data_IF_999527266807
#
_entry.id   IF_999527266807
#
_cell.length_a   1.000
_cell.length_b   1.000
_cell.length_c   1.000
_cell.angle_alpha   90.00
_cell.angle_beta   90.00
_cell.angle_gamma   90.00
#
_symmetry.space_group_name_H-M   'P 1'
#
loop_
_entity.id
_entity.type
_entity.pdbx_description
1 polymer ?
#
# COMPACT_ATOMS: atom_id res chain seq x y z
N UNK A 1 -23.72 23.48 10.60
CA UNK A 1 -23.79 21.71 9.76
C UNK A 1 -23.36 21.12 11.04
N UNK A 2 -23.82 19.71 11.01
CA UNK A 2 -23.47 18.79 12.37
C UNK A 2 -22.32 18.11 12.11
N UNK A 3 -21.19 17.71 12.59
CA UNK A 3 -19.97 17.41 12.58
C UNK A 3 -20.32 15.65 11.98
N UNK A 4 -21.40 14.93 12.61
CA UNK A 4 -21.71 13.98 11.98
C UNK A 4 -21.91 13.64 10.46
N UNK A 5 -22.13 14.50 9.67
CA UNK A 5 -22.45 14.66 8.47
C UNK A 5 -20.79 14.58 7.54
N UNK A 6 -19.69 15.35 8.06
CA UNK A 6 -18.43 15.56 7.81
C UNK A 6 -17.40 13.54 7.65
N UNK A 7 -17.85 13.34 9.30
CA UNK A 7 -17.86 11.87 9.50
C UNK A 7 -18.36 10.99 8.22
N UNK A 8 -19.73 10.71 8.54
CA UNK A 8 -20.36 9.95 7.30
C UNK A 8 -19.96 9.89 5.59
N UNK A 9 -19.23 11.50 5.26
CA UNK A 9 -18.57 11.47 4.48
C UNK A 9 -17.45 10.96 3.92
N UNK A 10 -16.74 11.26 5.05
CA UNK A 10 -15.37 10.50 4.99
C UNK A 10 -15.38 8.57 5.19
N UNK A 11 -16.28 8.14 5.99
CA UNK A 11 -16.57 6.85 6.28
C UNK A 11 -17.07 6.78 4.24
N UNK A 12 -18.28 6.92 4.25
CA UNK A 12 -18.55 6.75 2.90
C UNK A 12 -17.83 7.04 1.71
N UNK A 13 -16.50 8.07 1.82
CA UNK A 13 -15.75 8.04 0.65
C UNK A 13 -14.36 7.17 0.92
N UNK A 14 -14.47 6.12 1.97
CA UNK A 14 -13.77 5.25 2.82
C UNK A 14 -15.03 3.82 2.33
N UNK A 15 -15.92 3.68 2.19
CA UNK A 15 -16.18 3.02 2.02
C UNK A 15 -16.45 2.69 0.15
N UNK A 16 -16.43 4.18 -0.39
CA UNK A 16 -16.45 3.75 -2.10
C UNK A 16 -15.41 3.67 -2.64
N UNK A 17 -13.90 4.28 -1.64
CA UNK A 17 -12.56 4.08 -2.21
C UNK A 17 -12.43 2.35 -2.09
N UNK A 18 -12.68 1.42 -1.19
CA UNK A 18 -12.85 0.23 -1.02
C UNK A 18 -13.87 -0.59 -1.85
N UNK A 19 -14.97 0.15 -1.87
CA UNK A 19 -15.91 -0.92 -3.54
C UNK A 19 -15.26 -0.36 -5.06
N UNK A 20 -14.46 0.75 -4.97
CA UNK A 20 -13.75 0.50 -6.25
C UNK A 20 -12.76 -0.07 -6.35
N UNK A 21 -12.34 -0.48 -5.42
CA UNK A 21 -10.63 -1.06 -5.40
C UNK A 21 -10.91 -2.71 -5.81
N UNK A 22 -12.19 -2.96 -6.60
CA UNK A 22 -11.71 -4.55 -6.59
C UNK A 22 -11.65 -4.60 -8.11
N UNK A 23 -10.58 -5.55 -8.35
CA UNK A 23 -10.48 -6.18 -9.76
C UNK A 23 -11.68 -7.12 -10.67
N UNK A 24 -12.05 -6.31 -11.61
CA UNK A 24 -12.99 -6.82 -12.20
C UNK A 24 -12.41 -7.54 -13.75
N UNK A 25 -12.39 -9.11 -13.25
CA UNK A 25 -11.62 -9.59 -14.33
C UNK A 25 -12.17 -9.73 -15.61
N UNK A 26 -13.47 -9.60 -15.66
CA UNK A 26 -14.40 -9.33 -17.11
C UNK A 26 -13.87 -8.13 -17.86
N UNK A 27 -13.60 -6.92 -16.85
CA UNK A 27 -12.79 -5.77 -17.51
C UNK A 27 -11.24 -5.98 -17.88
N UNK A 28 -10.79 -6.29 -17.45
CA UNK A 28 -9.20 -6.92 -17.66
C UNK A 28 -9.09 -7.69 -18.76
N UNK A 29 -10.08 -8.84 -19.15
CA UNK A 29 -10.16 -9.20 -20.39
C UNK A 29 -10.94 -8.51 -21.53
N UNK A 30 -11.55 -7.77 -20.98
CA UNK A 30 -12.22 -7.08 -22.25
C UNK A 30 -13.65 -7.72 -22.48
N UNK A 31 -14.14 -8.68 -21.75
CA UNK A 31 -15.38 -9.20 -22.28
C UNK A 31 -16.32 -8.76 -20.78
N UNK A 32 -17.91 -9.52 -21.78
CA UNK A 32 -19.22 -8.98 -21.16
C UNK A 32 -19.16 -9.83 -20.04
N UNK A 33 -19.61 -9.77 -18.66
CA UNK A 33 -19.76 -10.58 -17.61
C UNK A 33 -20.27 -11.98 -18.08
N UNK A 34 -21.42 -11.85 -19.80
CA UNK A 34 -21.97 -13.30 -19.81
C UNK A 34 -21.31 -13.91 -20.85
N UNK A 35 -19.96 -13.50 -20.70
CA UNK A 35 -18.91 -14.52 -22.30
C UNK A 35 -18.96 -15.54 -21.55
N UNK A 36 -18.88 -16.44 -22.56
CA UNK A 36 -18.55 -17.92 -22.93
C UNK A 36 -17.15 -18.29 -22.53
N UNK A 37 -17.24 -19.77 -22.00
CA UNK A 37 -15.58 -20.22 -22.38
C UNK A 37 -14.75 -19.53 -23.07
N UNK A 38 -15.03 -19.82 -24.75
CA UNK A 38 -14.36 -19.69 -25.99
C UNK A 38 -13.97 -17.84 -26.07
N UNK A 39 -15.16 -17.29 -25.42
CA UNK A 39 -14.96 -15.45 -25.56
C UNK A 39 -13.89 -15.44 -24.49
N UNK A 40 -13.68 -16.01 -23.34
CA UNK A 40 -12.60 -15.88 -22.45
C UNK A 40 -11.72 -16.17 -22.57
N UNK A 41 -11.32 -17.43 -23.35
CA UNK A 41 -10.10 -18.18 -24.34
C UNK A 41 -9.50 -17.37 -25.26
N UNK A 42 -10.71 -16.62 -26.00
CA UNK A 42 -10.17 -15.72 -27.23
C UNK A 42 -9.46 -14.37 -26.98
N UNK A 43 -10.50 -14.15 -26.14
CA UNK A 43 -10.13 -12.53 -25.11
C UNK A 43 -8.34 -12.58 -24.51
N UNK A 44 -8.10 -13.75 -23.82
CA UNK A 44 -6.80 -13.96 -23.23
C UNK A 44 -5.82 -14.56 -24.38
N UNK A 45 -6.00 -15.06 -25.47
CA UNK A 45 -4.85 -15.35 -26.12
C UNK A 45 -4.55 -14.15 -27.22
N UNK A 46 -5.66 -13.52 -27.41
CA UNK A 46 -4.87 -12.00 -28.17
C UNK A 46 -4.48 -10.97 -27.00
N UNK A 47 -4.64 -11.11 -26.09
CA UNK A 47 -3.74 -9.87 -24.84
C UNK A 47 -2.74 -11.01 -24.34
N UNK A 48 -2.28 -11.98 -24.35
CA UNK A 48 -1.39 -12.44 -24.00
C UNK A 48 -0.22 -12.58 -25.34
N UNK A 49 -0.65 -12.59 -26.26
CA UNK A 49 0.09 -12.05 -27.34
C UNK A 49 0.74 -10.93 -27.86
N UNK A 50 -0.01 -9.81 -27.51
CA UNK A 50 0.11 -8.59 -27.27
C UNK A 50 1.19 -8.00 -26.25
N UNK A 51 0.60 -8.62 -24.95
CA UNK A 51 1.54 -8.13 -24.12
C UNK A 51 2.75 -9.26 -23.45
N UNK A 52 3.20 -10.23 -24.10
CA UNK A 52 3.65 -10.89 -24.04
C UNK A 52 5.85 -10.18 -23.04
N UNK A 53 6.05 -10.52 -22.25
CA UNK A 53 7.46 -9.91 -21.66
C UNK A 53 8.45 -10.46 -22.92
N UNK A 54 8.45 -11.31 -23.93
CA UNK A 54 9.86 -10.98 -24.88
C UNK A 54 9.65 -10.32 -25.95
N UNK A 55 8.58 -9.97 -25.85
CA UNK A 55 8.12 -8.62 -26.88
C UNK A 55 8.49 -7.00 -26.45
N UNK A 56 8.31 -6.73 -24.59
CA UNK A 56 8.01 -5.42 -24.17
C UNK A 56 9.41 -6.02 -22.60
N UNK A 57 10.25 -6.25 -23.14
CA UNK A 57 11.65 -6.93 -21.98
C UNK A 57 11.62 -5.76 -20.75
N UNK A 58 11.86 -4.73 -21.22
CA UNK A 58 12.04 -3.29 -20.20
C UNK A 58 10.93 -2.89 -19.76
N UNK A 59 9.49 -3.48 -20.32
CA UNK A 59 8.17 -2.47 -20.16
C UNK A 59 7.63 -3.20 -18.85
N UNK A 60 7.75 -2.28 -17.80
CA UNK A 60 7.01 -3.31 -16.47
C UNK A 60 5.75 -3.19 -16.21
N UNK A 61 4.96 -1.97 -17.42
CA UNK A 61 3.17 -1.78 -17.23
C UNK A 61 2.94 -3.47 -17.94
N UNK A 62 3.58 -3.34 -19.41
CA UNK A 62 3.24 -4.56 -19.96
C UNK A 62 3.57 -5.64 -18.77
N UNK A 63 4.31 -5.82 -17.93
CA UNK A 63 4.81 -7.21 -17.46
C UNK A 63 3.60 -7.36 -16.20
N UNK A 64 3.05 -6.37 -15.63
CA UNK A 64 1.82 -5.89 -14.46
C UNK A 64 0.15 -6.53 -15.25
N UNK A 65 0.51 -5.94 -16.65
CA UNK A 65 -0.41 -6.14 -17.20
C UNK A 65 -0.71 -7.69 -17.72
N UNK A 66 0.30 -8.32 -18.39
CA UNK A 66 0.42 -9.66 -17.90
C UNK A 66 0.05 -10.49 -17.16
N UNK A 67 0.56 -10.49 -15.99
CA UNK A 67 -0.12 -11.08 -14.55
C UNK A 67 -1.23 -10.71 -14.33
N UNK A 68 -1.95 -9.58 -14.87
CA UNK A 68 -3.13 -9.27 -14.68
C UNK A 68 -4.33 -9.89 -15.37
N UNK A 69 -3.82 -10.58 -16.63
CA UNK A 69 -4.79 -10.91 -17.73
C UNK A 69 -4.70 -12.20 -17.55
N UNK A 70 -3.42 -13.06 -16.72
CA UNK A 70 -3.13 -14.87 -16.49
C UNK A 70 -4.05 -14.84 -15.36
N UNK A 71 -3.89 -14.07 -14.42
CA UNK A 71 -5.02 -14.31 -13.26
C UNK A 71 -6.49 -14.27 -13.62
N UNK A 72 -7.21 -13.22 -14.50
CA UNK A 72 -8.49 -13.44 -14.82
C UNK A 72 -9.14 -14.18 -15.54
N UNK A 73 -7.79 -14.79 -16.56
CA UNK A 73 -8.18 -16.31 -17.07
C UNK A 73 -8.50 -17.24 -16.17
N UNK A 74 -7.01 -17.24 -15.59
CA UNK A 74 -7.23 -18.69 -14.48
C UNK A 74 -8.68 -18.87 -13.62
N UNK A 75 -9.24 -17.56 -13.29
CA UNK A 75 -10.14 -17.44 -12.29
C UNK A 75 -11.64 -17.65 -13.04
N UNK A 76 -11.39 -17.09 -14.80
CA UNK A 76 -13.12 -16.57 -15.53
C UNK A 76 -12.46 -18.03 -16.18
N UNK A 77 -11.91 -18.72 -16.72
CA UNK A 77 -12.14 -20.16 -17.63
C UNK A 77 -12.47 -20.89 -16.67
N UNK A 78 -11.91 -21.50 -15.38
CA UNK A 78 -12.74 -22.84 -14.21
C UNK A 78 -13.99 -22.48 -13.72
N UNK A 79 -15.15 -23.10 -14.37
CA UNK A 79 -16.73 -23.14 -14.13
C UNK A 79 -16.69 -22.35 -12.51
N UNK A 80 -15.99 -23.37 -12.08
CA UNK A 80 -16.21 -23.23 -9.93
C UNK A 80 -15.95 -21.80 -9.74
N UNK A 81 -14.34 -21.73 -10.07
CA UNK A 81 -13.75 -20.35 -9.50
C UNK A 81 -14.42 -19.14 -10.03
N UNK A 82 -14.96 -19.19 -11.39
CA UNK A 82 -16.04 -18.10 -12.14
C UNK A 82 -17.33 -18.17 -10.69
N UNK A 83 -18.25 -19.16 -10.88
CA UNK A 83 -19.34 -19.15 -10.06
C UNK A 83 -18.73 -18.33 -8.43
N UNK A 84 -17.57 -18.99 -8.31
CA UNK A 84 -17.41 -18.47 -6.44
C UNK A 84 -17.19 -16.91 -7.21
N UNK A 85 -16.08 -16.31 -7.56
CA UNK A 85 -16.29 -14.82 -7.83
C UNK A 85 -17.34 -14.18 -8.33
N UNK A 86 -18.61 -14.61 -9.20
CA UNK A 86 -19.22 -13.91 -9.76
C UNK A 86 -20.25 -14.19 -8.41
N UNK A 87 -20.21 -14.83 -7.13
CA UNK A 87 -21.11 -14.80 -5.62
C UNK A 87 -20.13 -13.67 -5.07
N UNK A 88 -19.15 -13.51 -5.10
CA UNK A 88 -18.04 -12.39 -4.52
C UNK A 88 -17.94 -13.87 -3.50
N UNK A 89 -18.00 -14.94 -3.31
CA UNK A 89 -17.24 -16.41 -2.59
C UNK A 89 -15.88 -16.54 -2.93
N UNK A 90 -15.73 -15.54 -3.73
CA UNK A 90 -14.10 -16.80 -4.72
C UNK A 90 -12.77 -16.56 -3.50
N UNK A 91 -11.99 -17.63 -4.10
CA UNK A 91 -11.09 -17.86 -3.58
C UNK A 91 -9.60 -16.73 -4.32
N UNK A 92 -9.48 -16.02 -3.75
CA UNK A 92 -8.34 -15.03 -4.44
C UNK A 92 -7.21 -15.82 -4.66
N UNK A 93 -6.75 -15.97 -6.07
CA UNK A 93 -6.25 -17.03 -6.89
C UNK A 93 -4.59 -16.54 -6.70
N UNK A 94 -3.82 -17.31 -5.83
CA UNK A 94 -2.56 -16.92 -6.30
C UNK A 94 -1.92 -17.39 -6.92
N UNK A 95 -0.82 -16.55 -7.81
CA UNK A 95 -0.21 -16.55 -8.60
C UNK A 95 1.16 -17.87 -8.74
N UNK A 96 0.62 -18.45 -8.66
CA UNK A 96 1.31 -19.71 -8.47
C UNK A 96 3.09 -19.73 -9.40
N UNK A 97 3.69 -19.04 -9.13
CA UNK A 97 4.80 -19.53 -10.13
C UNK A 97 4.77 -20.97 -10.02
N UNK A 98 4.45 -21.45 -10.54
CA UNK A 98 4.74 -23.29 -11.12
C UNK A 98 5.27 -23.32 -12.73
N UNK A 99 6.34 -23.62 -13.32
CA UNK A 99 6.84 -23.74 -14.78
C UNK A 99 6.04 -24.26 -15.84
N UNK A 100 4.49 -25.10 -15.23
CA UNK A 100 4.01 -25.58 -16.06
C UNK A 100 3.26 -24.79 -17.19
N UNK A 101 2.77 -22.78 -16.75
CA UNK A 101 1.88 -22.84 -17.95
C UNK A 101 3.02 -22.04 -19.24
N UNK A 102 4.11 -22.57 -19.34
CA UNK A 102 5.34 -21.99 -20.53
C UNK A 102 4.90 -23.23 -21.58
N UNK A 103 4.23 -24.46 -21.33
CA UNK A 103 3.58 -25.78 -21.98
C UNK A 103 2.83 -25.43 -22.40
N UNK A 104 1.39 -24.84 -22.33
CA UNK A 104 0.02 -24.58 -22.76
C UNK A 104 0.59 -23.47 -23.45
N UNK A 105 1.07 -22.50 -23.16
CA UNK A 105 1.84 -21.24 -24.24
C UNK A 105 1.94 -21.96 -25.43
N UNK A 106 3.32 -22.42 -25.78
CA UNK A 106 3.62 -23.18 -26.60
C UNK A 106 2.87 -23.62 -27.42
N UNK A 107 2.05 -24.89 -26.83
CA UNK A 107 1.03 -25.64 -27.41
C UNK A 107 -0.17 -24.48 -28.14
N UNK A 108 -0.46 -23.81 -27.53
CA UNK A 108 -1.41 -23.16 -28.32
C UNK A 108 -0.76 -22.06 -29.12
N UNK A 109 0.92 -22.14 -29.29
CA UNK A 109 1.50 -21.24 -30.50
C UNK A 109 1.64 -22.51 -31.66
N UNK A 110 1.59 -23.63 -30.92
CA UNK A 110 1.60 -25.07 -32.43
C UNK A 110 0.84 -25.40 -32.99
N UNK A 111 -0.52 -24.99 -31.77
CA UNK A 111 -1.97 -25.22 -32.65
C UNK A 111 -2.47 -24.52 -33.39
N UNK A 112 -1.61 -23.23 -33.40
CA UNK A 112 -2.45 -21.94 -34.24
C UNK A 112 -1.32 -22.35 -35.67
N UNK A 113 -0.14 -22.41 -35.26
CA UNK A 113 0.35 -23.23 -36.80
C UNK A 113 -0.24 -24.24 -37.68
N UNK A 114 -0.73 -24.98 -36.70
CA UNK A 114 -1.50 -26.35 -37.48
C UNK A 114 -2.54 -26.16 -37.77
N UNK A 115 -3.03 -25.49 -37.25
CA UNK A 115 -4.74 -24.80 -37.83
C UNK A 115 -4.69 -23.81 -39.26
N UNK A 116 -3.55 -22.90 -39.55
CA UNK A 116 -3.03 -22.18 -40.25
C UNK A 116 -2.24 -23.10 -41.51
N UNK A 117 -1.71 -23.98 -41.45
CA UNK A 117 -1.02 -25.05 -42.25
C UNK A 117 -2.25 -25.78 -42.70
N UNK A 118 -3.23 -26.39 -42.09
CA UNK A 118 -4.33 -27.32 -42.49
C UNK A 118 -5.62 -26.34 -43.39
N UNK A 119 -5.02 -25.11 -42.98
CA UNK A 119 -5.69 -24.20 -43.49
C UNK A 119 -5.32 -23.92 -45.29
N UNK A 120 -4.20 -23.72 -45.34
CA UNK A 120 -3.23 -23.09 -46.54
C UNK A 120 -3.31 -25.02 -47.06
N UNK A 121 -3.19 -25.98 -46.47
CA UNK A 121 -3.20 -27.34 -47.39
C UNK A 121 -4.91 -27.49 -47.77
N UNK A 122 -6.04 -27.09 -47.29
CA UNK A 122 -7.04 -27.16 -47.62
C UNK A 122 -7.20 -25.99 -48.61
N UNK A 123 -7.02 -25.34 -48.88
CA UNK A 123 -6.53 -24.13 -50.19
C UNK A 123 -5.83 -24.69 -51.11
N UNK A 124 -4.95 -25.34 -51.31
CA UNK A 124 -3.98 -26.28 -51.97
C UNK A 124 -4.91 -27.35 -52.77
N UNK A 125 -5.79 -28.12 -51.99
CA UNK A 125 -6.49 -28.48 -52.55
C UNK A 125 -7.91 -28.71 -53.70
N UNK A 126 -7.86 -27.26 -53.89
CA UNK A 126 -9.31 -26.75 -55.09
C UNK A 126 -8.83 -26.67 -56.49
N UNK A 127 -7.43 -27.27 -56.60
CA UNK A 127 -6.97 -27.17 -57.98
C UNK A 127 -6.58 -28.63 -58.35
N UNK A 128 -7.19 -28.91 -59.56
CA UNK A 128 -7.33 -30.09 -60.56
C UNK A 128 -7.17 -29.91 -62.12
N UNK A 129 -6.88 -31.18 -62.85
CA UNK A 129 -6.16 -32.44 -62.40
C UNK A 129 -5.30 -33.16 -63.78
N UNK A 130 -4.57 -34.18 -63.63
CA UNK A 130 -4.06 -35.01 -64.48
C UNK A 130 -2.72 -35.19 -63.96
N UNK A 131 -2.37 -36.52 -64.47
CA UNK A 131 -2.70 -38.18 -64.94
C UNK A 131 -1.79 -39.30 -64.26
N UNK A 132 -2.19 -40.39 -64.64
CA UNK A 132 -1.37 -41.74 -64.76
C UNK A 132 0.07 -41.80 -63.90
N UNK A 133 0.65 -43.06 -63.27
CA UNK A 133 0.56 -44.22 -63.35
C UNK A 133 0.38 -45.19 -62.12
N UNK A 134 0.31 -46.37 -62.72
CA UNK A 134 0.70 -47.39 -61.40
C UNK A 134 2.53 -48.15 -61.18
N UNK A 135 2.93 -48.65 -59.96
CA UNK A 135 2.40 -50.13 -59.31
C UNK A 135 2.64 -50.18 -57.67
N UNK A 136 2.26 -51.16 -57.31
CA UNK A 136 2.86 -52.05 -55.91
C UNK A 136 2.60 -51.81 -54.59
N UNK A 137 1.90 -53.69 -54.32
CA UNK A 137 1.29 -53.74 -53.00
C UNK A 137 2.10 -54.73 -52.01
N UNK A 138 2.12 -55.39 -50.99
CA UNK A 138 2.42 -54.91 -49.82
C UNK A 138 2.99 -55.79 -48.86
N UNK A 139 3.45 -55.51 -47.70
CA UNK A 139 3.77 -56.17 -46.47
C UNK A 139 4.06 -55.45 -45.26
N UNK A 140 4.06 -55.52 -43.88
CA UNK A 140 3.15 -56.03 -43.11
C UNK A 140 3.72 -56.13 -41.85
N UNK A 141 2.77 -56.43 -40.61
CA UNK A 141 3.13 -56.77 -39.03
C UNK A 141 3.68 -55.25 -38.17
N UNK A 142 3.19 -54.48 -37.21
CA UNK A 142 2.81 -54.59 -36.15
C UNK A 142 3.43 -55.69 -34.63
N UNK A 143 3.34 -54.24 -34.02
CA UNK A 143 3.92 -54.79 -32.67
C UNK A 143 3.52 -53.75 -31.33
N UNK A 144 3.11 -54.25 -30.40
CA UNK A 144 2.85 -53.29 -29.08
C UNK A 144 3.66 -54.09 -28.31
N UNK A 145 3.82 -52.78 -26.74
CA UNK A 145 4.94 -52.76 -25.88
C UNK A 145 4.81 -53.10 -24.52
N UNK A 146 5.79 -53.31 -23.72
CA UNK A 146 5.38 -53.51 -22.22
C UNK A 146 6.81 -52.97 -21.69
N UNK A 147 6.66 -52.24 -20.90
CA UNK A 147 7.77 -52.34 -19.90
C UNK A 147 7.61 -52.02 -18.43
N UNK A 148 8.09 -52.73 -17.38
CA UNK A 148 7.68 -52.21 -15.61
C UNK A 148 8.80 -51.51 -15.52
N UNK A 149 8.73 -50.98 -14.32
CA UNK A 149 9.49 -50.56 -13.46
C UNK A 149 8.97 -50.78 -11.70
N UNK A 150 10.33 -51.04 -11.05
CA UNK A 150 9.78 -51.51 -9.82
C UNK A 150 10.16 -50.54 -8.54
N UNK A 151 9.39 -50.96 -7.45
CA UNK A 151 9.86 -49.82 -6.70
C UNK A 151 10.82 -50.60 -5.56
N UNK A 152 12.02 -49.85 -5.04
CA UNK A 152 12.80 -50.24 -3.79
C UNK A 152 13.03 -49.26 -2.40
N UNK A 153 12.63 -49.47 -1.45
CA UNK A 153 12.55 -48.54 -0.48
C UNK A 153 13.97 -48.47 0.29
N UNK A 154 13.86 -47.32 1.21
CA UNK A 154 14.97 -47.11 2.05
C UNK A 154 13.91 -45.83 3.46
N UNK A 155 13.96 -46.78 5.20
CA UNK A 155 13.61 -46.00 5.81
C UNK A 155 14.50 -44.90 6.76
N UNK A 156 14.28 -43.98 6.37
CA UNK A 156 15.03 -43.47 7.91
C UNK A 156 14.49 -42.45 9.17
N UNK A 157 14.25 -42.87 10.36
CA UNK A 157 13.81 -42.98 11.81
C UNK A 157 14.19 -41.26 12.07
N UNK A 158 13.38 -40.86 11.91
CA UNK A 158 13.12 -39.11 12.39
C UNK A 158 12.64 -38.80 13.40
N UNK A 159 12.28 -38.41 14.72
CA UNK A 159 11.15 -38.04 15.50
C UNK A 159 10.73 -36.93 15.31
N UNK A 160 9.42 -36.58 14.94
CA UNK A 160 8.98 -35.24 14.78
C UNK A 160 8.48 -34.12 16.23
N UNK A 161 8.96 -33.29 16.44
CA UNK A 161 8.87 -32.37 17.63
C UNK A 161 7.51 -31.94 16.61
N UNK A 162 6.10 -32.27 17.28
CA UNK A 162 4.58 -31.45 16.94
C UNK A 162 5.01 -29.95 17.61
N UNK A 163 5.21 -29.07 16.75
CA UNK A 163 5.01 -27.55 16.63
C UNK A 163 3.64 -27.47 16.71
N UNK A 164 3.15 -27.45 17.80
CA UNK A 164 1.58 -27.13 18.06
C UNK A 164 1.20 -25.93 17.33
N UNK A 165 0.07 -26.23 16.26
CA UNK A 165 -0.32 -25.21 15.64
C UNK A 165 -1.52 -24.53 16.43
N UNK A 166 -1.40 -23.93 16.66
CA UNK A 166 -2.77 -23.12 17.56
C UNK A 166 -3.30 -22.11 16.13
N UNK A 167 -4.35 -22.90 15.93
CA UNK A 167 -5.53 -22.23 14.82
C UNK A 167 -5.95 -20.83 15.54
N UNK A 168 -5.30 -19.80 15.34
CA UNK A 168 -5.89 -18.22 15.40
C UNK A 168 -6.92 -18.10 14.07
N UNK A 169 -7.73 -17.37 14.85
CA UNK A 169 -9.26 -17.50 14.10
C UNK A 169 -9.31 -17.59 12.42
N UNK A 170 -9.62 -18.23 11.64
CA UNK A 170 -9.66 -18.07 10.00
C UNK A 170 -8.03 -17.16 9.13
N UNK A 171 -7.23 -17.81 9.58
CA UNK A 171 -5.82 -17.55 8.84
C UNK A 171 -5.47 -18.49 8.10
N UNK A 172 -6.03 -18.21 6.48
CA UNK A 172 -5.88 -18.64 5.43
C UNK A 172 -4.16 -19.20 4.72
N UNK A 173 -3.69 -17.59 5.50
CA UNK A 173 -1.46 -18.28 4.85
C UNK A 173 -1.00 -18.15 6.39
N UNK A 174 0.36 -18.18 5.95
CA UNK A 174 1.16 -18.32 7.27
C UNK A 174 2.15 -17.36 7.17
N UNK A 175 3.12 -17.24 8.36
CA UNK A 175 3.96 -15.91 8.38
C UNK A 175 4.76 -15.97 7.39
N UNK A 176 5.93 -15.18 6.54
CA UNK A 176 6.53 -15.88 5.84
C UNK A 176 8.32 -15.16 6.57
N UNK A 177 9.37 -15.62 6.01
CA UNK A 177 10.54 -15.14 6.32
C UNK A 177 11.12 -14.56 5.05
N UNK A 178 11.59 -12.82 4.87
CA UNK A 178 12.16 -11.77 4.34
C UNK A 178 12.46 -12.38 2.98
N UNK A 179 13.43 -13.41 2.61
CA UNK A 179 14.10 -14.14 1.61
C UNK A 179 13.25 -14.49 0.53
N UNK A 180 11.64 -15.37 1.06
CA UNK A 180 10.91 -15.57 0.25
C UNK A 180 9.74 -14.83 -0.10
N UNK A 181 10.01 -13.49 0.16
CA UNK A 181 8.83 -12.41 -0.33
C UNK A 181 9.11 -11.62 -1.85
N UNK A 182 8.37 -11.61 -2.67
CA UNK A 182 9.14 -10.53 -3.67
C UNK A 182 9.66 -8.75 -3.37
N UNK A 183 10.18 -8.34 -4.01
CA UNK A 183 11.47 -7.09 -3.65
C UNK A 183 10.36 -5.82 -3.55
N UNK A 184 9.59 -5.95 -3.78
CA UNK A 184 8.27 -4.75 -3.08
C UNK A 184 7.99 -4.68 -1.74
N UNK A 185 8.23 -6.19 -1.13
CA UNK A 185 8.05 -6.22 0.34
C UNK A 185 8.97 -6.31 0.84
N UNK A 186 10.38 -6.35 0.53
CA UNK A 186 11.88 -6.48 1.34
C UNK A 186 12.24 -5.11 1.56
N UNK A 187 11.40 -4.36 2.31
CA UNK A 187 11.73 -2.86 2.38
C UNK A 187 12.73 -2.69 3.99
N UNK A 188 13.11 -3.58 4.52
CA UNK A 188 13.80 -3.58 5.73
C UNK A 188 14.39 -4.92 5.87
N UNK A 189 16.05 -5.05 5.79
CA UNK A 189 16.50 -6.60 6.16
C UNK A 189 17.10 -7.02 7.25
N UNK A 190 16.67 -6.03 7.93
CA UNK A 190 16.34 -6.36 9.51
C UNK A 190 15.50 -7.21 10.48
N UNK A 191 14.40 -7.11 9.47
CA UNK A 191 13.14 -7.66 10.22
C UNK A 191 13.10 -9.09 9.23
N UNK A 192 13.57 -10.07 9.82
CA UNK A 192 13.85 -11.52 9.00
C UNK A 192 12.15 -12.63 8.88
N UNK A 193 11.75 -12.63 9.98
CA UNK A 193 10.42 -13.11 10.54
C UNK A 193 9.23 -12.25 10.37
N UNK A 194 8.05 -13.18 10.47
CA UNK A 194 6.58 -12.63 10.87
C UNK A 194 6.09 -11.82 9.83
N UNK A 195 6.61 -11.60 8.63
CA UNK A 195 5.84 -10.82 7.21
C UNK A 195 4.59 -11.93 6.66
N UNK A 196 4.01 -10.79 6.38
CA UNK A 196 1.95 -11.13 5.42
C UNK A 196 3.03 -11.75 4.33
N UNK A 197 2.91 -12.78 3.54
CA UNK A 197 2.78 -12.77 2.07
C UNK A 197 1.71 -12.19 0.97
N UNK A 198 1.99 -11.96 0.12
CA UNK A 198 0.74 -11.33 -0.80
C UNK A 198 -0.07 -11.62 -0.98
N UNK A 199 -1.48 -11.27 -1.02
CA UNK A 199 -2.80 -11.48 -0.31
C UNK A 199 -3.32 -11.40 -1.27
N UNK A 200 -3.28 -10.40 -2.37
CA UNK A 200 -3.88 -10.13 -3.00
C UNK A 200 -5.74 -9.93 -3.18
N UNK A 201 -5.86 -9.37 -1.71
CA UNK A 201 -7.18 -9.57 -1.18
C UNK A 201 -7.31 -8.47 -0.45
N UNK A 202 -8.19 -7.46 -0.12
CA UNK A 202 -8.59 -5.86 0.74
C UNK A 202 -8.93 -7.10 1.99
N UNK A 203 -10.34 -7.82 1.70
CA UNK A 203 -10.82 -8.45 3.08
C UNK A 203 -9.86 -9.38 3.80
N UNK A 204 -8.66 -9.83 3.27
CA UNK A 204 -7.84 -10.67 3.57
C UNK A 204 -6.67 -9.70 4.42
N UNK A 205 -6.34 -8.57 3.74
CA UNK A 205 -5.54 -7.47 4.39
C UNK A 205 -5.92 -7.08 5.74
N UNK A 206 -7.55 -6.58 5.61
CA UNK A 206 -8.20 -6.21 6.85
C UNK A 206 -8.40 -7.06 7.76
N UNK A 207 -8.42 -8.62 7.74
CA UNK A 207 -8.88 -9.43 8.67
C UNK A 207 -7.24 -9.68 9.61
N UNK A 208 -6.61 -9.54 8.85
CA UNK A 208 -5.12 -9.54 9.14
C UNK A 208 -4.68 -8.50 10.46
N UNK A 209 -5.04 -7.58 10.66
CA UNK A 209 -5.13 -6.37 11.92
C UNK A 209 -5.28 -7.52 13.06
N UNK A 210 -6.13 -8.18 13.14
CA UNK A 210 -6.71 -9.07 14.30
C UNK A 210 -5.08 -10.16 14.28
N UNK A 211 -4.14 -10.24 13.53
CA UNK A 211 -3.87 -11.64 13.61
C UNK A 211 -2.01 -11.05 13.85
N UNK A 212 -1.13 -11.68 14.14
CA UNK A 212 0.58 -11.49 14.60
C UNK A 212 1.21 -11.07 13.58
N UNK A 213 1.72 -10.30 13.04
CA UNK A 213 3.00 -9.85 12.10
C UNK A 213 3.78 -9.20 12.13
N UNK A 214 4.91 -8.96 11.81
CA UNK A 214 5.70 -7.91 11.54
C UNK A 214 5.01 -6.35 11.44
N UNK A 215 3.71 -6.30 10.64
CA UNK A 215 3.20 -4.86 10.45
C UNK A 215 2.20 -4.69 11.58
N UNK A 216 2.16 -5.46 12.87
CA UNK A 216 0.50 -5.66 13.89
C UNK A 216 0.73 -4.05 14.76
N UNK A 217 2.52 -3.89 14.92
CA UNK A 217 2.45 -2.71 15.52
C UNK A 217 2.39 -1.46 14.95
N UNK A 218 2.79 -1.51 13.57
CA UNK A 218 2.62 -0.34 12.93
C UNK A 218 1.27 0.30 12.68
N UNK A 219 0.19 -1.07 12.49
CA UNK A 219 -1.07 -0.48 12.44
C UNK A 219 -1.59 -0.19 13.31
N UNK A 220 -1.44 -1.10 14.49
CA UNK A 220 -2.28 -1.14 16.12
C UNK A 220 -1.72 0.46 16.90
N UNK A 221 -0.92 1.25 16.33
CA UNK A 221 -0.23 2.44 17.40
C UNK A 221 -0.53 3.56 16.36
N UNK A 222 -0.77 4.16 14.96
CA UNK A 222 -1.18 4.69 14.35
C UNK A 222 -3.23 4.42 14.32
N UNK A 223 -3.49 3.49 14.63
CA UNK A 223 -5.15 3.06 14.12
C UNK A 223 -5.76 3.76 16.04
N UNK A 224 -4.61 3.23 17.16
CA UNK A 224 -4.83 3.65 18.25
C UNK A 224 -4.55 5.27 18.20
N UNK A 225 -3.90 5.99 18.32
CA UNK A 225 -3.54 7.50 18.13
C UNK A 225 -4.65 8.23 16.89
N UNK A 226 -5.21 7.64 16.04
CA UNK A 226 -6.38 8.21 15.42
C UNK A 226 -7.65 8.20 16.03
N UNK A 227 -8.02 6.93 16.53
CA UNK A 227 -9.28 7.23 17.36
C UNK A 227 -9.05 8.10 18.80
N UNK A 228 -7.63 7.93 19.17
CA UNK A 228 -7.85 9.12 20.33
C UNK A 228 -7.68 10.39 19.84
N UNK A 229 -7.24 10.90 18.64
CA UNK A 229 -7.30 11.96 18.12
C UNK A 229 -8.88 12.52 17.43
N UNK A 230 -9.38 11.36 16.92
CA UNK A 230 -10.54 11.79 16.97
C UNK A 230 -11.70 11.60 17.92
N UNK A 231 -11.61 11.02 18.78
CA UNK A 231 -12.49 11.53 20.18
C UNK A 231 -11.51 12.99 20.67
N UNK A 232 -10.55 13.29 20.66
CA UNK A 232 -10.09 14.24 21.20
C UNK A 232 -10.68 15.47 20.03
N UNK A 233 -11.04 15.47 18.70
CA UNK A 233 -11.39 16.46 17.98
C UNK A 233 -12.52 16.81 18.50
N UNK A 234 -13.61 16.03 18.64
CA UNK A 234 -15.37 15.75 19.24
C UNK A 234 -15.07 16.65 20.39
N UNK A 235 -14.24 16.28 21.26
CA UNK A 235 -14.09 16.68 22.57
C UNK A 235 -13.94 18.51 22.36
N UNK A 236 -12.98 18.88 21.70
CA UNK A 236 -12.58 20.74 21.58
C UNK A 236 -13.63 21.08 20.98
N UNK A 237 -14.30 20.26 20.08
CA UNK A 237 -15.22 21.09 19.16
C UNK A 237 -16.54 21.24 19.26
N UNK A 238 -16.58 20.28 20.68
CA UNK A 238 -17.93 20.15 21.78
C UNK A 238 -17.76 21.23 22.77
N UNK A 239 -16.50 21.49 23.41
CA UNK A 239 -16.46 21.57 24.71
C UNK A 239 -17.01 23.67 24.50
N UNK A 240 -17.30 24.15 25.77
CA UNK A 240 -17.57 25.47 25.93
C UNK A 240 -16.22 26.58 26.10
N UNK A 241 -15.40 25.86 25.59
CA UNK A 241 -14.09 26.67 26.07
C UNK A 241 -13.68 27.88 25.18
N UNK A 242 -13.90 27.59 24.02
CA UNK A 242 -13.58 28.76 22.99
C UNK A 242 -14.89 29.24 21.98
N UNK A 243 -14.63 30.45 21.87
CA UNK A 243 -15.86 30.23 20.95
C UNK A 243 -15.73 29.92 19.44
N UNK A 244 -16.39 30.11 18.11
CA UNK A 244 -16.47 29.34 17.15
C UNK A 244 -15.36 29.71 16.29
N UNK A 245 -15.05 31.05 16.52
CA UNK A 245 -13.79 31.63 15.63
C UNK A 245 -12.46 31.32 16.28
N UNK A 246 -12.20 31.17 17.16
CA UNK A 246 -11.26 30.71 18.03
C UNK A 246 -11.28 28.79 18.03
N UNK A 247 -12.02 28.37 17.41
CA UNK A 247 -12.16 27.18 17.04
C UNK A 247 -11.76 26.29 15.58
N UNK A 248 -12.43 27.21 14.48
CA UNK A 248 -12.14 27.07 12.79
C UNK A 248 -10.64 27.03 12.93
N UNK A 249 -9.45 28.07 13.50
CA UNK A 249 -7.84 27.63 12.84
C UNK A 249 -7.29 26.06 13.77
N UNK A 250 -8.25 25.05 14.76
CA UNK A 250 -8.00 23.81 14.88
C UNK A 250 -8.24 23.16 13.99
N UNK A 251 -9.26 23.44 12.65
CA UNK A 251 -9.58 22.18 12.08
C UNK A 251 -8.67 21.96 10.92
N UNK A 252 -7.84 22.90 10.47
CA UNK A 252 -6.30 21.99 9.24
C UNK A 252 -5.72 21.14 10.36
N UNK A 253 -4.99 21.66 11.60
CA UNK A 253 -4.05 20.82 12.81
C UNK A 253 -5.19 18.76 12.37
N UNK A 254 -6.27 19.10 12.93
CA UNK A 254 -7.41 18.01 13.22
C UNK A 254 -7.18 16.84 11.86
N UNK A 255 -7.85 17.80 10.73
CA UNK A 255 -7.92 17.16 9.65
C UNK A 255 -6.75 16.59 9.39
N UNK A 256 -5.43 17.48 8.91
CA UNK A 256 -4.10 16.57 8.36
C UNK A 256 -3.95 15.63 9.72
N UNK A 257 -3.84 15.85 10.64
CA UNK A 257 -3.32 14.15 11.72
C UNK A 257 -4.31 13.54 11.74
N UNK A 258 -5.45 13.53 11.35
CA UNK A 258 -6.72 12.30 10.96
C UNK A 258 -6.06 11.53 9.45
N UNK A 259 -5.69 12.75 8.87
CA UNK A 259 -5.68 12.50 7.49
C UNK A 259 -4.22 11.64 7.44
N UNK A 260 -3.05 11.97 8.26
CA UNK A 260 -1.84 11.30 7.88
C UNK A 260 -1.95 10.19 8.69
N UNK A 261 -2.32 9.90 10.33
CA UNK A 261 -2.76 8.62 10.70
C UNK A 261 -3.47 7.63 9.74
N UNK A 262 -4.33 7.95 9.55
CA UNK A 262 -5.76 7.47 8.34
C UNK A 262 -4.62 6.81 7.27
N UNK A 263 -4.15 7.84 6.68
CA UNK A 263 -3.51 7.02 4.96
C UNK A 263 -2.11 6.05 5.81
N UNK A 264 -1.74 5.86 7.07
CA UNK A 264 -0.50 5.20 7.44
C UNK A 264 -1.54 3.74 8.07
N UNK A 265 -2.62 3.93 8.70
CA UNK A 265 -3.07 2.54 9.05
C UNK A 265 -3.67 1.95 7.61
N UNK A 266 -4.01 2.71 6.56
CA UNK A 266 -4.73 1.82 5.27
C UNK A 266 -3.16 1.18 4.87
N UNK A 267 -2.31 2.41 4.44
CA UNK A 267 -0.88 1.90 3.98
C UNK A 267 -0.25 0.45 4.99
N UNK A 268 0.12 0.09 6.26
CA UNK A 268 0.38 -0.60 6.87
C UNK A 268 -0.78 -1.78 6.79
N UNK A 269 -1.99 -1.53 6.78
CA UNK A 269 -2.85 -3.15 6.53
C UNK A 269 -2.92 -3.39 5.03
N UNK A 270 -2.80 -2.31 4.04
CA UNK A 270 -2.92 -3.49 2.54
C UNK A 270 -1.26 -3.02 2.36
N UNK A 271 -0.30 -2.83 2.61
CA UNK A 271 1.15 -3.12 2.05
C UNK A 271 1.44 -4.67 1.64
N UNK A 272 0.65 -5.83 2.40
CA UNK A 272 0.67 -6.79 1.55
C UNK A 272 -0.30 -7.58 0.34
N UNK A 273 -1.00 -6.32 -0.15
CA UNK A 273 -2.04 -6.46 -1.66
C UNK A 273 -1.40 -6.75 -2.42
N UNK A 274 -0.85 -5.86 -3.29
CA UNK A 274 -0.11 -6.49 -4.21
C UNK A 274 0.86 -5.38 -5.08
N UNK A 275 1.90 -5.11 -5.61
CA UNK A 275 2.86 -4.13 -5.57
C UNK A 275 2.17 -3.13 -6.13
N UNK A 276 1.33 -2.69 -6.79
CA UNK A 276 0.67 -0.99 -7.28
C UNK A 276 -0.09 -0.44 -6.37
N UNK A 277 -0.86 -1.91 -5.16
CA UNK A 277 -1.42 -1.00 -4.23
C UNK A 277 -0.78 -0.48 -3.09
N UNK A 278 0.36 -1.26 -2.51
CA UNK A 278 1.41 -0.87 -1.75
C UNK A 278 2.04 0.26 -2.20
N UNK A 279 2.30 0.50 -3.60
CA UNK A 279 3.21 1.90 -3.72
C UNK A 279 2.29 3.09 -3.78
N UNK A 280 0.71 2.71 -4.14
CA UNK A 280 0.48 4.00 -4.11
C UNK A 280 -0.09 4.25 -2.69
N UNK A 281 -0.53 3.20 -1.92
CA UNK A 281 -0.93 3.35 -0.28
C UNK A 281 0.11 4.53 0.24
N UNK A 282 1.86 3.89 0.04
CA UNK A 282 2.92 4.35 0.69
C UNK A 282 3.27 5.70 0.12
N UNK A 283 2.79 6.02 -1.29
CA UNK A 283 2.88 7.27 -1.79
C UNK A 283 1.97 8.65 -1.08
N UNK A 284 0.53 7.91 -0.55
CA UNK A 284 -0.42 8.50 0.62
C UNK A 284 0.39 8.81 1.68
N UNK A 285 0.71 7.61 2.51
CA UNK A 285 1.37 7.68 3.72
C UNK A 285 2.84 8.90 3.79
N UNK A 286 3.19 9.15 2.91
CA UNK A 286 4.50 10.21 2.78
C UNK A 286 3.36 11.32 2.37
N UNK A 287 2.77 11.58 1.38
CA UNK A 287 1.59 13.21 1.32
C UNK A 287 1.21 13.33 2.42
N UNK A 288 0.70 12.24 3.39
CA UNK A 288 -0.02 12.09 4.76
C UNK A 288 1.07 13.27 5.92
N UNK A 289 2.47 12.96 5.77
CA UNK A 289 3.54 13.69 6.96
C UNK A 289 3.31 15.02 5.85
N UNK A 290 3.30 15.20 5.17
CA UNK A 290 3.84 16.50 4.36
C UNK A 290 2.27 17.27 4.80
N UNK A 291 1.17 16.85 4.29
CA UNK A 291 -0.08 17.74 4.96
C UNK A 291 0.06 18.01 6.46
N UNK A 292 0.08 17.01 7.17
CA UNK A 292 -0.02 17.11 8.81
C UNK A 292 1.25 18.28 8.86
N UNK A 293 2.62 18.64 8.55
CA UNK A 293 3.26 19.51 9.19
C UNK A 293 2.31 20.76 8.73
N UNK A 294 2.10 20.75 7.48
CA UNK A 294 1.80 21.95 6.86
C UNK A 294 0.36 22.61 7.63
N UNK A 295 -0.72 21.42 8.12
CA UNK A 295 -1.77 21.84 8.51
C UNK A 295 -1.56 22.41 10.05
N UNK A 296 -0.67 21.51 10.69
CA UNK A 296 -0.16 21.75 12.05
C UNK A 296 0.51 23.49 11.99
N UNK A 297 0.61 24.13 11.04
CA UNK A 297 1.99 24.74 10.83
C UNK A 297 0.95 26.23 10.85
N UNK A 298 -0.44 25.67 9.63
CA UNK A 298 -1.02 26.84 9.41
C UNK A 298 -1.78 27.25 10.51
N UNK A 299 -2.33 26.41 11.65
CA UNK A 299 -2.98 26.42 12.54
C UNK A 299 -2.60 27.17 14.05
N UNK A 300 -1.18 27.23 14.14
CA UNK A 300 -0.32 27.91 14.96
C UNK A 300 0.13 29.26 14.23
N UNK A 301 0.52 28.96 13.57
CA UNK A 301 0.34 30.15 12.77
C UNK A 301 -0.79 31.51 12.84
N UNK A 302 -1.83 31.38 12.72
CA UNK A 302 -3.09 31.76 13.49
C UNK A 302 -3.01 32.80 14.38
N UNK A 303 -3.12 32.06 15.60
CA UNK A 303 -2.59 32.52 16.69
C UNK A 303 -1.33 33.18 16.73
N UNK A 304 -0.22 33.08 16.17
CA UNK A 304 1.34 33.85 16.36
C UNK A 304 0.72 35.06 15.97
N UNK A 305 -0.13 35.62 14.48
CA UNK A 305 -0.04 36.76 13.55
C UNK A 305 -1.54 36.80 14.26
N UNK A 306 -2.02 36.75 14.93
CA UNK A 306 -3.84 36.65 15.04
C UNK A 306 -4.68 38.29 14.77
N UNK A 307 -3.61 39.61 15.35
CA UNK A 307 -3.61 40.90 14.50
C UNK A 307 -3.15 41.80 13.83
N UNK A 308 -2.26 40.53 12.42
CA UNK A 308 -1.83 40.89 11.37
C UNK A 308 -2.06 39.75 10.56
N UNK A 309 -3.32 39.72 9.73
CA UNK A 309 -3.77 39.03 8.84
C UNK A 309 -3.01 38.74 7.84
N UNK A 310 -1.74 39.51 7.30
CA UNK A 310 -1.13 39.98 6.06
C UNK A 310 -0.06 39.27 6.61
N UNK A 311 0.55 38.72 7.53
CA UNK A 311 2.05 37.85 8.35
C UNK A 311 1.29 36.54 7.55
N UNK A 312 0.05 36.45 8.64
CA UNK A 312 -0.10 34.94 8.52
C UNK A 312 -0.71 34.60 7.44
N UNK A 313 -1.29 35.51 6.32
CA UNK A 313 -1.05 34.81 4.87
C UNK A 313 0.14 34.37 4.62
N UNK A 314 0.59 35.43 4.51
CA UNK A 314 2.44 35.44 3.74
C UNK A 314 3.04 33.90 3.92
N UNK A 315 2.90 33.70 5.66
CA UNK A 315 3.43 32.86 5.81
C UNK A 315 2.84 31.64 5.93
N UNK A 316 1.43 31.27 5.47
CA UNK A 316 0.14 29.99 5.42
C UNK A 316 0.68 29.73 4.24
N UNK A 317 0.86 30.87 2.85
CA UNK A 317 0.98 30.83 1.72
C UNK A 317 2.37 30.10 1.51
N UNK A 318 3.69 30.81 1.93
CA UNK A 318 4.61 30.28 2.28
C UNK A 318 4.94 28.73 2.43
N UNK A 319 4.02 28.17 3.82
CA UNK A 319 4.40 27.28 4.48
C UNK A 319 3.56 26.30 3.76
N UNK A 320 2.73 26.45 2.74
CA UNK A 320 1.94 25.53 1.55
C UNK A 320 2.46 25.10 0.66
N UNK A 321 3.21 26.27 0.26
CA UNK A 321 4.45 26.29 -0.90
C UNK A 321 5.70 25.52 -0.46
N UNK A 322 5.85 24.63 0.46
CA UNK A 322 6.94 24.06 1.01
C UNK A 322 6.89 22.28 1.27
N UNK A 323 5.03 22.66 1.89
CA UNK A 323 4.49 21.08 2.30
C UNK A 323 4.27 20.78 0.90
N UNK A 324 3.56 21.67 -0.52
CA UNK A 324 3.37 20.72 -1.73
C UNK A 324 5.19 20.38 -2.16
N UNK A 325 5.77 21.09 -2.40
CA UNK A 325 7.19 20.61 -2.79
C UNK A 325 7.35 19.49 -2.33
N UNK A 326 7.41 19.49 -0.70
CA UNK A 326 8.00 18.22 0.00
C UNK A 326 7.32 16.95 -0.44
N UNK A 327 5.57 17.03 -0.55
CA UNK A 327 4.67 16.04 -0.97
C UNK A 327 5.44 15.66 -1.97
N UNK A 328 5.43 16.37 -3.59
CA UNK A 328 6.09 16.15 -4.71
C UNK A 328 7.11 15.81 -4.66
N UNK A 329 8.31 15.91 -4.07
CA UNK A 329 9.39 15.43 -3.79
C UNK A 329 9.84 13.96 -3.18
N UNK A 330 8.91 13.67 -2.04
CA UNK A 330 9.00 11.79 -1.55
C UNK A 330 8.23 11.21 -2.11
N UNK A 331 7.27 11.52 -2.98
CA UNK A 331 6.38 10.72 -4.10
C UNK A 331 6.68 10.43 -5.69
N UNK A 332 7.68 11.18 -6.05
CA UNK A 332 8.91 10.76 -7.35
C UNK A 332 10.27 10.43 -6.78
N UNK A 333 10.07 9.62 -8.21
CA UNK A 333 11.85 9.09 -8.28
C UNK A 333 12.06 8.11 -7.49
N UNK A 334 13.25 8.40 -7.09
CA UNK A 334 14.31 7.37 -5.92
C UNK A 334 14.50 8.14 -4.73
N UNK A 335 13.49 9.19 -4.01
CA UNK A 335 13.27 9.79 -2.74
C UNK A 335 12.60 9.03 -2.42
N UNK A 336 11.14 8.18 -3.36
CA UNK A 336 9.91 7.31 -3.03
C UNK A 336 10.67 5.57 -2.45
N UNK A 337 11.96 4.90 -2.56
CA UNK A 337 12.51 4.14 -2.26
C UNK A 337 13.59 4.24 -0.68
N UNK A 338 13.49 2.68 -0.69
CA UNK A 338 14.05 2.55 0.79
C UNK A 338 15.56 2.87 1.11
N UNK A 339 16.38 3.30 0.40
CA UNK A 339 17.71 3.72 -0.32
C UNK A 339 18.18 5.16 0.74
N UNK A 340 16.61 6.03 0.11
CA UNK A 340 17.01 7.38 0.39
C UNK A 340 16.06 7.55 1.26
N UNK A 341 16.16 7.08 2.29
CA UNK A 341 14.96 7.16 3.82
C UNK A 341 15.87 8.30 4.45
N UNK A 342 16.71 8.12 4.69
CA UNK A 342 17.51 9.58 5.57
C UNK A 342 17.08 10.52 4.74
N UNK A 343 17.26 11.24 3.26
CA UNK A 343 17.06 12.03 2.59
C UNK A 343 16.21 12.64 3.21
N UNK A 344 14.48 11.42 2.62
CA UNK A 344 13.30 11.88 2.82
C UNK A 344 12.76 12.67 4.19
N UNK A 345 13.65 12.07 5.13
CA UNK A 345 13.03 12.31 6.60
C UNK A 345 13.67 13.64 6.54
N UNK A 346 14.96 14.15 6.27
CA UNK A 346 15.87 15.43 6.60
C UNK A 346 14.72 16.51 5.57
N UNK A 347 14.08 16.14 4.35
CA UNK A 347 12.71 17.09 3.46
C UNK A 347 12.16 17.49 4.63
N UNK A 348 11.22 16.13 5.16
CA UNK A 348 10.14 16.61 6.07
C UNK A 348 11.02 17.19 7.76
N UNK A 349 11.88 16.91 8.14
CA UNK A 349 12.99 17.59 9.56
C UNK A 349 12.65 18.97 8.96
N UNK A 350 13.85 19.57 7.72
CA UNK A 350 13.32 20.73 7.21
C UNK A 350 11.96 21.94 7.02
N UNK A 351 11.11 20.85 6.41
CA UNK A 351 9.71 21.46 6.48
C UNK A 351 9.22 21.81 7.44
N UNK A 352 9.36 20.87 8.75
CA UNK A 352 8.92 21.35 10.08
C UNK A 352 9.76 22.52 10.98
N UNK A 353 11.00 22.55 10.48
CA UNK A 353 12.05 23.49 11.30
C UNK A 353 11.84 24.81 10.14
N UNK A 354 11.15 25.05 9.39
CA UNK A 354 10.32 26.29 8.45
C UNK A 354 9.64 27.12 9.53
N UNK A 355 9.36 26.50 10.56
CA UNK A 355 8.45 27.32 11.29
C UNK A 355 9.40 28.10 12.34
N UNK A 356 10.16 28.07 12.84
CA UNK A 356 11.06 28.57 13.33
C UNK A 356 11.60 30.23 12.81
N UNK A 357 11.42 30.51 11.31
CA UNK A 357 11.64 31.61 10.92
C UNK A 357 10.43 32.53 11.22
N UNK A 358 9.10 32.44 11.01
CA UNK A 358 8.04 33.26 11.84
C UNK A 358 7.77 33.23 13.24
N UNK A 359 8.33 32.55 14.43
CA UNK A 359 8.62 32.63 15.58
C UNK A 359 9.91 34.04 15.72
N UNK A 360 10.84 34.08 14.88
CA UNK A 360 11.86 34.70 14.81
C UNK A 360 11.29 36.08 14.43
N UNK A 361 10.53 36.09 13.21
CA UNK A 361 10.11 37.43 13.02
C UNK A 361 8.61 37.99 13.89
N UNK A 362 8.44 37.14 14.84
CA UNK A 362 7.12 37.90 15.99
C UNK A 362 7.88 38.17 17.10
N UNK A 363 9.20 37.74 17.56
CA UNK A 363 9.94 37.92 18.82
C UNK A 363 10.72 38.99 18.13
N UNK A 364 11.48 39.94 16.98
CA UNK A 364 11.85 40.81 16.71
C UNK A 364 11.11 41.79 16.74
N UNK A 365 9.29 41.61 16.04
CA UNK A 365 8.82 42.68 16.22
C UNK A 365 8.23 42.91 17.29
N UNK A 366 7.56 42.42 18.42
CA UNK A 366 7.00 41.97 19.49
C UNK A 366 7.74 42.03 20.63
N UNK A 367 8.78 41.38 20.29
CA UNK A 367 9.08 40.50 21.89
C UNK A 367 8.10 39.48 21.49
N UNK A 368 8.63 38.37 23.04
CA UNK A 368 8.16 37.13 23.35
C UNK A 368 7.29 37.36 24.84
N UNK A 369 6.33 37.53 25.10
CA UNK A 369 5.61 37.56 26.58
C UNK A 369 6.05 36.61 27.00
N UNK A 370 5.90 36.20 28.11
CA UNK A 370 6.31 34.56 28.80
C UNK A 370 5.40 34.17 29.31
N UNK A 371 3.75 34.40 29.14
CA UNK A 371 2.78 33.60 28.99
C UNK A 371 3.68 33.33 27.89
N UNK A 372 3.50 33.29 26.37
CA UNK A 372 3.43 32.51 25.52
C UNK A 372 4.73 31.38 25.25
N UNK A 373 5.74 32.03 26.34
CA UNK A 373 7.16 31.08 26.49
C UNK A 373 6.63 29.12 26.70
N UNK A 374 5.36 29.08 27.48
CA UNK A 374 4.64 27.49 27.41
C UNK A 374 4.77 27.18 26.31
N UNK A 375 3.89 27.47 25.41
CA UNK A 375 3.13 27.60 23.78
C UNK A 375 4.34 27.10 22.95
N UNK A 376 5.73 27.31 23.31
CA UNK A 376 7.42 27.80 22.50
C UNK A 376 7.81 26.44 22.80
N UNK A 377 7.84 26.02 24.27
CA UNK A 377 8.62 25.03 25.10
C UNK A 377 7.32 23.87 24.87
N UNK A 378 6.49 23.73 24.59
CA UNK A 378 5.72 22.57 24.08
C UNK A 378 6.22 22.19 22.50
N UNK A 379 6.54 23.13 21.68
CA UNK A 379 7.07 23.31 20.52
C UNK A 379 8.15 22.68 20.47
N UNK A 380 9.14 22.62 21.32
CA UNK A 380 10.15 22.39 21.98
C UNK A 380 10.29 20.83 21.97
N UNK A 381 9.66 20.63 22.84
CA UNK A 381 9.08 19.29 23.11
C UNK A 381 8.82 18.63 21.74
N UNK A 382 7.55 19.20 21.48
CA UNK A 382 7.39 18.39 20.28
C UNK A 382 8.51 18.17 18.87
N UNK A 383 9.39 19.05 18.43
CA UNK A 383 10.21 18.88 17.83
C UNK A 383 11.20 18.05 17.97
N UNK A 384 11.76 17.86 19.28
CA UNK A 384 12.58 16.57 20.20
C UNK A 384 11.96 15.35 19.52
N UNK A 385 10.54 14.56 19.93
CA UNK A 385 9.87 13.73 19.22
C UNK A 385 9.77 13.59 18.06
N UNK A 386 9.70 14.61 17.28
CA UNK A 386 10.03 14.41 15.83
C UNK A 386 11.30 13.99 15.06
N UNK A 387 12.21 14.48 16.06
CA UNK A 387 13.07 14.68 14.99
C UNK A 387 13.84 13.08 15.65
N UNK A 388 13.50 13.02 16.83
CA UNK A 388 14.52 11.68 17.48
C UNK A 388 13.67 10.78 16.66
N UNK A 389 12.68 10.42 16.57
CA UNK A 389 11.84 9.25 16.33
C UNK A 389 12.25 9.52 14.50
N UNK A 390 11.96 10.10 13.65
CA UNK A 390 12.98 10.25 12.08
C UNK A 390 14.09 9.56 11.89
N UNK A 391 14.91 10.09 12.86
CA UNK A 391 16.37 9.44 13.23
C UNK A 391 16.33 8.34 13.50
N UNK A 392 15.95 7.92 14.60
CA UNK A 392 15.54 6.70 14.97
C UNK A 392 14.90 5.96 14.00
N UNK A 393 14.27 5.84 13.06
CA UNK A 393 13.28 5.21 11.79
C UNK A 393 14.27 5.15 10.69
N UNK A 394 15.08 6.66 10.16
CA UNK A 394 16.44 6.23 9.12
C UNK A 394 16.96 5.69 9.35
N UNK A 395 18.08 5.18 10.37
CA UNK A 395 18.71 4.63 11.22
C UNK A 395 18.59 2.99 11.29
N UNK A 396 17.16 2.45 11.33
CA UNK A 396 16.92 1.46 11.77
C UNK A 396 17.09 0.85 13.01
N UNK A 397 16.68 1.83 13.82
CA UNK A 397 17.61 1.04 15.39
C UNK A 397 16.30 1.05 16.19
N UNK A 398 16.11 -0.35 16.85
CA UNK A 398 16.89 -1.17 17.30
C UNK A 398 17.37 -2.58 16.32
N UNK A 399 16.51 -2.52 15.24
CA UNK A 399 16.80 -3.54 14.47
C UNK A 399 17.60 -3.75 13.90
N UNK A 400 19.08 -3.02 13.71
CA UNK A 400 19.87 -2.91 12.79
C UNK A 400 21.07 -3.05 13.73
N UNK A 401 20.88 -3.66 14.92
CA UNK A 401 21.92 -3.68 16.41
C UNK A 401 21.67 -5.40 16.43
N UNK A 402 20.53 -5.61 16.17
CA UNK A 402 19.98 -7.10 16.39
C UNK A 402 19.34 -7.68 15.70
N UNK A 403 19.04 -8.07 14.14
CA UNK A 403 18.83 -8.33 13.23
C UNK A 403 17.97 -9.59 13.94
N UNK A 404 16.67 -9.96 13.80
CA UNK A 404 15.47 -11.28 13.82
C UNK A 404 14.95 -10.89 14.86
N UNK A 405 15.25 -9.93 16.05
CA UNK A 405 14.89 -9.66 17.54
C UNK A 405 13.65 -9.14 17.46
N UNK A 406 13.54 -7.90 16.90
CA UNK A 406 12.94 -6.87 17.07
C UNK A 406 11.71 -7.41 15.44
N UNK A 407 11.35 -8.27 14.86
CA UNK A 407 10.32 -8.92 13.74
C UNK A 407 9.03 -8.46 13.96
N UNK A 408 8.17 -8.59 15.63
CA UNK A 408 7.61 -7.89 15.25
C UNK A 408 7.03 -6.85 16.46
N UNK A 409 8.02 -6.58 17.40
CA UNK A 409 7.72 -5.61 18.55
C UNK A 409 9.21 -4.50 18.69
N UNK A 410 8.82 -2.92 18.27
CA UNK A 410 10.18 -2.44 18.79
C UNK A 410 10.79 -2.15 17.99
N UNK A 411 10.18 -2.69 16.63
CA UNK A 411 11.13 -1.85 15.32
C UNK A 411 11.01 -0.25 15.13
N UNK A 412 12.07 0.21 14.72
CA UNK A 412 12.33 1.43 14.63
C UNK A 412 10.93 2.55 14.14
N UNK A 413 10.14 1.47 13.21
CA UNK A 413 9.27 2.50 12.49
C UNK A 413 8.11 2.56 13.66
N UNK A 414 8.11 1.01 14.41
CA UNK A 414 6.83 1.31 15.45
C UNK A 414 7.30 2.53 16.57
N UNK A 415 8.93 2.31 16.93
CA UNK A 415 8.72 3.97 18.07
C UNK A 415 8.53 4.65 17.19
N UNK A 416 8.90 5.23 15.74
CA UNK A 416 8.75 6.45 15.59
C UNK A 416 7.06 7.12 15.02
N UNK A 417 6.10 5.91 15.05
CA UNK A 417 4.44 5.93 15.15
C UNK A 417 4.30 6.54 16.35
N UNK A 418 4.81 5.85 17.56
CA UNK A 418 4.81 6.40 18.89
C UNK A 418 5.09 7.72 19.18
N UNK A 419 6.19 8.12 18.06
CA UNK A 419 6.74 9.50 18.84
C UNK A 419 5.81 10.30 18.09
N UNK A 420 5.48 9.96 16.85
CA UNK A 420 4.90 11.11 15.89
C UNK A 420 3.15 11.65 16.86
N UNK A 421 2.61 10.12 17.32
CA UNK A 421 1.72 10.05 18.41
C UNK A 421 2.04 11.20 19.35
N UNK A 422 3.02 11.22 20.11
CA UNK A 422 3.24 12.10 21.51
C UNK A 422 3.45 13.38 20.65
N UNK A 423 4.16 13.58 19.48
CA UNK A 423 4.12 15.02 19.03
C UNK A 423 2.96 15.35 18.98
N UNK A 424 2.01 14.69 18.35
CA UNK A 424 0.72 15.60 18.12
C UNK A 424 0.25 15.77 19.69
N UNK A 425 0.16 15.15 20.50
CA UNK A 425 -0.42 15.46 21.95
C UNK A 425 0.41 16.66 22.23
N UNK A 426 1.36 17.19 22.28
CA UNK A 426 2.18 18.06 22.89
C UNK A 426 2.14 19.47 22.25
N UNK A 427 1.98 18.82 20.47
CA UNK A 427 1.57 20.25 19.78
C UNK A 427 -0.13 20.80 20.00
N UNK A 428 -0.73 19.96 20.49
CA UNK A 428 -1.75 20.04 20.42
C UNK A 428 -2.17 21.02 21.73
N UNK A 429 -1.33 20.66 22.40
CA UNK A 429 -1.42 21.38 24.07
C UNK A 429 -0.57 22.74 23.48
N UNK A 430 0.37 23.16 22.96
CA UNK A 430 0.87 24.29 22.31
C UNK A 430 0.11 24.86 22.00
N UNK A 431 -1.02 24.52 20.90
CA UNK A 431 -1.88 25.18 20.19
C UNK A 431 -2.90 25.34 21.36
N UNK A 432 -3.24 24.83 21.95
CA UNK A 432 -4.58 25.14 23.25
C UNK A 432 -3.77 26.31 24.23
N UNK A 433 -2.58 26.54 24.27
CA UNK A 433 -2.08 27.93 25.12
C UNK A 433 -2.39 28.74 24.20
N UNK A 434 -1.96 28.77 23.20
CA UNK A 434 -1.59 30.20 22.28
C UNK A 434 -3.13 30.29 21.93
N UNK A 435 -4.07 29.51 22.19
CA UNK A 435 -5.56 30.09 21.77
C UNK A 435 -6.54 30.87 23.07
N UNK A 436 -5.63 30.12 24.67
CA UNK A 436 -6.18 30.76 25.58
C UNK A 436 -5.15 32.22 25.64
N UNK A 437 -4.02 32.27 25.24
CA UNK A 437 -3.73 33.32 25.32
C UNK A 437 -4.64 34.49 24.60
N UNK A 438 -4.83 34.30 23.27
CA UNK A 438 -5.68 35.24 22.48
C UNK A 438 -7.06 35.24 23.27
N UNK A 439 -7.92 34.74 23.70
CA UNK A 439 -8.78 34.85 24.98
C UNK A 439 -8.87 36.19 25.80
N UNK A 440 -7.28 36.02 26.68
CA UNK A 440 -6.96 37.43 27.40
C UNK A 440 -6.33 38.41 26.36
N UNK A 441 -6.14 38.30 24.89
CA UNK A 441 -5.15 39.25 24.70
C UNK A 441 -5.89 39.19 23.31
N UNK A 442 -6.80 39.90 23.46
CA UNK A 442 -7.50 40.41 21.42
C UNK A 442 -6.93 41.12 20.80
N UNK A 443 -7.24 41.54 19.60
CA UNK A 443 -6.93 42.90 19.10
C UNK A 443 -8.27 43.54 19.01
#
# INVERSE_FOLDING_TARGET
>A
MKISTVALFFQYFIYIALCQAGRDFYKILGVPRSANLNQIKKAYRKLAKELHPDKHQDDKIAHEKFQDISAAYEVLSNQEKRRLYDKGEGPMVEPTVQPVVQAEASGAQDELKDDAVRLEIARAQEAKPCEQQNEGSPVESTVQPVVQAEESGAKADGGRLESRKEVMFGATWTAAHVSTLPPWLQENEFVLNGHRPPLFSFFDCFLSIFQIHSETGNIWSHLIAFYVMYLLTQWHMSSTSFNLELKIPFLPYFISALGCLGFSVVFHTLVCHSEWVSHLFRKLDHCGIAILITGSTISWLYYLFYCHSWLYVFYAVLCMSLGVRSAIQTIKGDLSTAHHRFTRSLVFILNGLSAVIPCLHYRYMYGIPEELMHSIHLLVIMAFFYITGALIYSCRVPERLMPGKFDTWFQSHQIFHVFVFIALVFFYRSLVFIAEYRLSTPC
#
